data_IF_619006707887
#
_entry.id   IF_619006707887
#
_cell.length_a   1.000
_cell.length_b   1.000
_cell.length_c   1.000
_cell.angle_alpha   90.00
_cell.angle_beta   90.00
_cell.angle_gamma   90.00
#
_symmetry.space_group_name_H-M   'P 1'
#
loop_
_entity.id
_entity.type
_entity.pdbx_description
1 polymer ?
#
# COMPACT_ATOMS: atom_id res chain seq x y z
N UNK A 1 58.09 -7.87 -52.80
CA UNK A 1 59.43 -7.26 -52.63
C UNK A 1 59.82 -6.68 -51.56
N UNK A 2 60.24 -7.23 -50.15
CA UNK A 2 61.52 -6.75 -50.04
C UNK A 2 61.55 -5.62 -49.30
N UNK A 3 61.80 -5.02 -48.40
CA UNK A 3 63.16 -5.82 -47.46
C UNK A 3 63.66 -5.21 -46.74
N UNK A 4 63.63 -5.42 -44.95
CA UNK A 4 64.54 -5.70 -44.51
C UNK A 4 65.50 -4.05 -43.86
N UNK A 5 65.40 -4.11 -42.63
CA UNK A 5 66.90 -4.05 -42.14
C UNK A 5 66.78 -3.02 -40.60
N UNK A 6 67.28 -3.74 -39.05
CA UNK A 6 68.00 -4.12 -38.33
C UNK A 6 68.99 -2.77 -38.85
N UNK A 7 69.30 -2.86 -36.83
CA UNK A 7 70.74 -2.25 -36.26
C UNK A 7 70.61 -1.51 -35.52
N UNK A 8 70.51 -1.79 -34.20
CA UNK A 8 71.48 -2.57 -32.99
C UNK A 8 72.55 -1.12 -32.85
N UNK A 9 72.53 -1.46 -31.33
CA UNK A 9 73.98 -1.37 -30.40
C UNK A 9 74.69 0.07 -30.10
N UNK A 10 75.11 0.58 -29.23
CA UNK A 10 75.34 -0.03 -27.59
C UNK A 10 75.60 1.31 -26.71
N UNK A 11 75.72 1.09 -25.85
CA UNK A 11 76.63 1.51 -24.38
C UNK A 11 77.36 2.51 -24.52
N UNK A 12 77.73 2.78 -23.44
CA UNK A 12 78.40 2.51 -22.24
C UNK A 12 78.29 4.02 -21.16
N UNK A 13 78.07 3.52 -19.99
CA UNK A 13 79.00 4.77 -18.41
C UNK A 13 79.05 5.49 -18.16
N UNK A 14 78.60 5.87 -17.23
CA UNK A 14 79.55 7.12 -16.69
C UNK A 14 78.17 6.92 -14.74
N UNK A 15 79.46 6.54 -13.92
CA UNK A 15 79.03 6.97 -12.75
C UNK A 15 79.49 8.30 -12.38
N UNK A 16 78.14 8.91 -11.14
CA UNK A 16 79.18 9.91 -9.86
C UNK A 16 77.81 9.22 -8.73
N UNK A 17 78.53 9.31 -7.33
CA UNK A 17 77.61 9.29 -6.40
C UNK A 17 76.92 10.93 -6.20
N UNK A 18 75.90 11.03 -5.78
CA UNK A 18 75.91 11.60 -4.22
C UNK A 18 74.44 11.43 -3.45
N UNK A 19 74.62 10.93 -2.10
CA UNK A 19 74.08 10.49 -0.98
C UNK A 19 73.40 11.95 -0.48
N UNK A 20 71.81 11.83 -0.83
CA UNK A 20 71.05 12.62 0.26
C UNK A 20 70.37 11.21 0.77
N UNK A 21 69.82 11.46 2.25
CA UNK A 21 68.76 10.96 3.17
C UNK A 21 67.77 12.01 2.83
N UNK A 22 66.66 10.65 2.95
CA UNK A 22 65.02 11.66 2.87
C UNK A 22 64.56 10.44 3.77
N UNK A 23 63.86 11.08 4.89
CA UNK A 23 63.98 10.08 5.79
C UNK A 23 61.88 9.73 5.15
N UNK A 24 62.04 8.31 5.31
CA UNK A 24 60.64 8.14 4.93
C UNK A 24 59.78 8.32 5.69
N UNK A 25 58.80 8.90 6.17
CA UNK A 25 57.73 8.86 6.87
C UNK A 25 56.71 8.28 6.58
N UNK A 26 56.30 6.91 7.28
CA UNK A 26 55.62 5.89 7.06
C UNK A 26 54.08 7.01 7.79
N UNK A 27 53.14 7.43 6.64
CA UNK A 27 52.13 7.76 7.24
C UNK A 27 51.37 6.41 7.33
N UNK A 28 50.81 6.12 8.31
CA UNK A 28 49.73 4.75 8.48
C UNK A 28 48.63 5.60 8.46
N UNK A 29 47.71 5.40 6.98
CA UNK A 29 46.33 5.73 6.60
C UNK A 29 45.71 4.81 7.39
N UNK A 30 45.22 4.68 8.66
CA UNK A 30 44.37 3.43 9.39
C UNK A 30 43.06 3.94 8.55
N UNK A 31 42.75 3.09 7.65
CA UNK A 31 40.91 2.41 7.27
C UNK A 31 40.44 2.15 8.23
N UNK A 32 39.89 3.13 8.74
CA UNK A 32 38.82 2.64 9.54
C UNK A 32 37.33 2.30 8.72
N UNK A 33 37.11 0.76 8.38
CA UNK A 33 36.56 0.30 7.64
C UNK A 33 35.42 0.53 9.12
N UNK A 34 33.93 1.56 8.47
CA UNK A 34 32.95 1.50 9.05
C UNK A 34 32.54 0.29 8.75
N UNK A 35 32.29 -1.07 9.70
CA UNK A 35 30.96 -2.26 9.13
C UNK A 35 29.87 -1.43 9.83
N UNK A 36 29.23 -1.30 8.61
CA UNK A 36 27.81 -0.68 8.83
C UNK A 36 27.27 -1.77 8.98
N UNK A 37 26.52 -2.04 10.34
CA UNK A 37 25.31 -3.19 10.51
C UNK A 37 24.58 -3.26 9.56
N UNK A 38 24.45 -3.72 8.71
CA UNK A 38 23.31 -3.78 7.70
C UNK A 38 22.02 -4.15 8.87
N UNK A 39 21.48 -3.62 8.85
CA UNK A 39 19.89 -3.49 9.37
C UNK A 39 19.37 -4.81 8.95
N UNK A 40 19.19 -5.91 9.85
CA UNK A 40 18.30 -7.36 9.42
C UNK A 40 16.62 -7.08 8.49
N UNK A 41 17.36 -7.37 7.21
CA UNK A 41 16.10 -7.51 6.65
C UNK A 41 14.29 -7.69 7.54
N UNK A 42 13.75 -7.48 7.20
CA UNK A 42 12.66 -7.57 7.85
C UNK A 42 11.77 -9.02 6.75
N UNK A 43 10.96 -9.80 7.27
CA UNK A 43 10.95 -11.07 6.88
C UNK A 43 9.82 -10.99 7.46
N UNK A 44 8.84 -12.06 6.98
CA UNK A 44 7.36 -12.38 6.73
C UNK A 44 7.24 -13.62 7.84
N UNK A 45 6.02 -13.11 8.79
CA UNK A 45 5.73 -14.61 9.67
C UNK A 45 6.21 -16.04 9.14
N UNK A 46 5.72 -16.32 7.81
CA UNK A 46 5.73 -17.47 7.11
C UNK A 46 7.62 -17.87 6.95
N UNK A 47 8.42 -17.04 6.50
CA UNK A 47 9.14 -16.90 6.03
C UNK A 47 10.41 -17.10 7.58
N UNK A 48 9.91 -16.64 8.78
CA UNK A 48 10.39 -16.89 10.54
C UNK A 48 10.34 -18.16 10.93
N UNK A 49 9.37 -18.76 10.29
CA UNK A 49 8.72 -19.88 10.62
C UNK A 49 9.98 -21.48 10.18
N UNK A 50 10.05 -21.00 8.84
CA UNK A 50 11.34 -22.01 8.08
C UNK A 50 13.22 -21.31 8.93
N UNK A 51 13.22 -20.48 9.72
CA UNK A 51 14.35 -19.58 9.75
C UNK A 51 14.96 -20.90 11.32
N UNK A 52 16.14 -21.06 11.22
CA UNK A 52 16.66 -21.97 12.45
C UNK A 52 16.82 -21.06 13.62
N UNK A 53 16.53 -22.44 14.90
CA UNK A 53 16.93 -21.29 15.85
C UNK A 53 18.48 -20.98 16.54
N UNK A 54 18.08 -20.13 17.32
CA UNK A 54 19.12 -18.62 17.47
C UNK A 54 19.47 -17.77 16.38
N UNK A 55 18.90 -17.64 15.44
CA UNK A 55 19.19 -16.69 14.44
C UNK A 55 18.38 -15.95 15.41
N UNK A 56 18.85 -14.27 14.73
CA UNK A 56 18.55 -12.61 15.01
C UNK A 56 17.47 -12.59 14.34
N UNK A 57 16.30 -12.05 14.25
CA UNK A 57 15.11 -12.13 13.50
C UNK A 57 14.98 -10.49 13.35
N UNK A 58 13.61 -10.10 12.03
CA UNK A 58 12.86 -9.18 12.42
C UNK A 58 11.89 -9.36 11.24
N UNK A 59 10.68 -9.70 12.09
CA UNK A 59 9.28 -10.50 11.89
C UNK A 59 8.34 -9.43 11.51
N UNK A 60 7.82 -9.22 10.72
CA UNK A 60 6.00 -8.34 10.59
C UNK A 60 5.07 -9.35 10.59
N UNK A 61 3.95 -9.23 11.28
CA UNK A 61 3.02 -9.96 10.79
C UNK A 61 1.76 -8.60 11.78
N UNK A 62 0.41 -9.83 12.18
CA UNK A 62 -0.94 -9.46 12.74
C UNK A 62 -0.85 -10.22 14.09
N UNK A 63 -1.23 -9.09 14.92
CA UNK A 63 -1.43 -10.19 16.73
C UNK A 63 -2.63 -11.09 15.69
N UNK A 64 -2.72 -11.70 15.94
CA UNK A 64 -4.12 -12.84 15.98
C UNK A 64 -3.93 -14.01 17.42
N UNK A 65 -3.73 -13.67 18.06
CA UNK A 65 -3.93 -14.20 19.16
C UNK A 65 -3.04 -14.85 20.59
N UNK A 66 -4.08 -14.77 21.70
CA UNK A 66 -2.94 -15.18 22.84
C UNK A 66 -2.11 -16.75 22.56
N UNK A 67 -1.20 -17.67 22.91
CA UNK A 67 -1.17 -18.78 22.75
C UNK A 67 -1.49 -19.56 23.98
N UNK A 68 -1.87 -20.37 23.81
CA UNK A 68 -2.35 -21.04 25.68
C UNK A 68 -1.51 -22.51 25.54
N UNK A 69 -1.25 -23.18 24.36
CA UNK A 69 -0.75 -24.66 24.49
C UNK A 69 -0.10 -24.26 23.07
N UNK A 70 0.65 -26.00 22.66
CA UNK A 70 1.52 -25.94 21.37
C UNK A 70 0.61 -25.54 20.65
N UNK A 71 -0.79 -25.83 20.50
CA UNK A 71 -1.96 -26.51 19.08
C UNK A 71 -2.96 -25.19 19.66
N UNK A 72 -2.95 -24.28 20.70
CA UNK A 72 -4.20 -23.67 21.01
C UNK A 72 -3.69 -22.20 20.87
N UNK A 73 -4.64 -21.43 20.39
CA UNK A 73 -4.57 -19.97 19.97
C UNK A 73 -6.00 -19.55 20.97
N UNK A 74 -6.24 -18.33 21.73
CA UNK A 74 -7.30 -17.46 22.31
C UNK A 74 -7.25 -16.50 21.23
N UNK A 75 -8.16 -16.72 20.43
CA UNK A 75 -8.68 -14.74 19.45
C UNK A 75 -9.65 -14.52 20.47
N UNK A 76 -10.12 -14.72 21.08
CA UNK A 76 -11.15 -13.83 22.10
C UNK A 76 -11.29 -14.09 23.30
N UNK A 77 -11.67 -13.23 24.48
CA UNK A 77 -11.64 -13.66 25.60
C UNK A 77 -10.57 -13.58 26.68
N UNK A 78 -9.15 -13.43 26.27
CA UNK A 78 -8.10 -13.17 26.28
C UNK A 78 -7.79 -13.90 27.70
N UNK A 79 -7.00 -15.05 28.27
CA UNK A 79 -6.44 -14.90 29.27
C UNK A 79 -5.66 -14.88 30.01
N UNK A 80 -4.41 -14.30 29.39
CA UNK A 80 -2.98 -14.02 29.62
C UNK A 80 -2.48 -12.84 28.96
N UNK A 81 -1.36 -12.14 29.73
CA UNK A 81 -0.75 -11.47 28.82
C UNK A 81 0.75 -11.68 28.47
N UNK A 82 0.90 -13.06 28.40
CA UNK A 82 2.66 -12.96 28.64
C UNK A 82 3.11 -13.71 26.96
N UNK A 83 2.11 -13.87 26.23
CA UNK A 83 2.78 -14.20 24.66
C UNK A 83 2.07 -13.62 23.52
N UNK A 84 2.49 -13.47 22.46
CA UNK A 84 1.25 -13.29 21.49
C UNK A 84 1.19 -14.10 20.35
N UNK A 85 0.44 -14.74 19.85
CA UNK A 85 0.40 -15.51 18.32
C UNK A 85 0.55 -13.85 17.36
N UNK A 86 1.65 -14.52 16.20
CA UNK A 86 1.68 -13.38 15.29
C UNK A 86 1.47 -14.14 13.68
N UNK A 87 0.58 -13.63 12.52
CA UNK A 87 0.71 -14.30 11.49
C UNK A 87 0.88 -13.27 10.09
N UNK A 88 0.85 -14.01 9.05
CA UNK A 88 1.28 -13.15 7.73
C UNK A 88 -0.51 -12.35 7.61
N UNK A 89 -1.37 -12.87 8.08
CA UNK A 89 -2.67 -12.80 7.65
C UNK A 89 -3.32 -12.07 9.35
N UNK A 90 -4.02 -11.36 9.15
CA UNK A 90 -5.01 -10.59 10.65
C UNK A 90 -6.28 -11.78 10.84
N UNK A 91 -6.82 -12.30 10.04
CA UNK A 91 -7.72 -13.55 10.58
C UNK A 91 -6.86 -14.88 10.32
N UNK A 92 -5.86 -15.04 10.82
CA UNK A 92 -5.03 -16.27 10.23
C UNK A 92 -5.89 -17.39 11.49
N UNK A 93 -6.35 -18.60 11.39
CA UNK A 93 -6.51 -19.33 12.21
C UNK A 93 -6.00 -20.76 12.45
N UNK A 94 -5.10 -21.11 11.62
CA UNK A 94 -4.13 -22.55 11.68
C UNK A 94 -2.83 -21.65 12.62
N UNK A 95 -2.99 -22.65 13.36
CA UNK A 95 -2.27 -22.57 14.05
C UNK A 95 -0.60 -22.75 14.17
N UNK A 96 -0.26 -23.80 13.05
CA UNK A 96 0.77 -23.93 12.10
C UNK A 96 1.28 -22.95 11.37
N UNK A 97 0.68 -21.77 11.20
CA UNK A 97 0.90 -20.50 10.00
C UNK A 97 1.21 -19.53 11.23
N UNK A 98 1.23 -19.30 12.30
CA UNK A 98 1.21 -18.52 13.37
C UNK A 98 3.02 -18.89 13.77
N UNK A 99 3.73 -17.82 14.34
CA UNK A 99 4.58 -17.77 15.35
C UNK A 99 4.56 -17.11 16.79
N UNK A 100 5.01 -17.89 17.51
CA UNK A 100 4.71 -17.59 19.39
C UNK A 100 5.59 -16.34 19.93
N UNK A 101 5.31 -15.20 20.05
CA UNK A 101 6.18 -14.11 20.36
C UNK A 101 5.98 -14.21 21.84
N UNK A 102 6.96 -14.30 22.63
CA UNK A 102 6.99 -14.27 23.81
C UNK A 102 7.36 -12.94 24.88
N UNK A 103 5.81 -12.49 25.72
CA UNK A 103 5.91 -11.04 26.11
C UNK A 103 6.91 -10.86 27.45
N UNK A 104 8.19 -10.66 27.61
CA UNK A 104 9.03 -9.94 28.65
C UNK A 104 7.96 -9.38 29.39
N UNK A 105 8.22 -8.95 30.88
CA UNK A 105 7.60 -8.20 31.57
C UNK A 105 7.49 -6.68 31.03
N UNK A 106 8.33 -6.09 30.66
CA UNK A 106 8.59 -4.70 30.06
C UNK A 106 7.19 -4.46 28.93
N UNK A 107 7.15 -5.38 27.98
CA UNK A 107 6.22 -5.54 27.07
C UNK A 107 4.41 -5.62 27.26
N UNK A 108 4.61 -6.48 28.87
CA UNK A 108 3.04 -6.94 28.89
C UNK A 108 2.06 -5.91 28.82
N UNK A 109 2.29 -4.91 29.72
CA UNK A 109 1.14 -3.82 30.12
C UNK A 109 0.81 -3.29 28.84
N UNK A 110 1.96 -3.16 27.51
CA UNK A 110 1.56 -2.38 26.20
C UNK A 110 1.23 -3.21 25.08
N UNK A 111 1.52 -4.53 25.08
CA UNK A 111 1.02 -5.42 23.93
C UNK A 111 -0.34 -6.53 24.67
N UNK A 112 -0.23 -6.56 25.87
CA UNK A 112 -0.39 -8.39 26.60
C UNK A 112 -1.99 -8.21 26.03
N UNK A 113 -2.55 -8.87 25.49
CA UNK A 113 -4.38 -9.14 24.83
C UNK A 113 -5.59 -9.24 26.02
N UNK A 114 -4.69 -9.85 27.25
CA UNK A 114 -5.82 -9.64 28.35
C UNK A 114 -6.32 -8.16 29.05
N UNK A 115 -5.30 -7.15 28.63
CA UNK A 115 -5.17 -5.93 29.03
C UNK A 115 -5.85 -5.27 27.93
N UNK A 116 -4.96 -5.22 26.57
CA UNK A 116 -5.77 -4.81 25.72
C UNK A 116 -6.03 -5.59 24.30
N UNK A 117 -7.23 -6.21 24.57
CA UNK A 117 -7.88 -6.86 23.44
C UNK A 117 -8.32 -5.55 21.88
N UNK A 118 -8.00 -4.68 22.47
CA UNK A 118 -8.10 -3.84 20.96
C UNK A 118 -6.82 -4.18 20.40
N UNK A 119 -5.48 -4.56 20.55
CA UNK A 119 -4.99 -5.24 19.53
C UNK A 119 -4.88 -6.12 18.47
N UNK A 120 -5.79 -6.87 19.00
CA UNK A 120 -6.13 -8.10 17.80
C UNK A 120 -5.98 -7.14 16.24
N UNK A 121 -5.75 -8.37 15.25
CA UNK A 121 -5.21 -7.53 14.34
C UNK A 121 -4.56 -6.57 13.90
N UNK A 122 -3.91 -5.51 15.18
CA UNK A 122 -3.07 -5.28 14.87
C UNK A 122 -1.58 -5.17 14.31
N UNK A 123 -0.94 -5.10 13.42
CA UNK A 123 1.03 -5.16 12.40
C UNK A 123 1.68 -4.96 13.62
N UNK A 124 2.19 -5.74 13.76
CA UNK A 124 3.82 -5.66 14.93
C UNK A 124 4.94 -6.08 14.35
N UNK A 125 5.96 -5.27 14.23
CA UNK A 125 7.46 -5.69 14.48
C UNK A 125 7.87 -5.62 15.42
N UNK A 126 8.94 -7.13 15.09
CA UNK A 126 9.29 -7.94 16.25
C UNK A 126 10.83 -8.19 16.14
N UNK A 127 11.84 -7.15 16.68
CA UNK A 127 12.81 -7.96 16.76
C UNK A 127 13.52 -9.64 18.02
N UNK A 128 14.01 -9.88 17.70
CA UNK A 128 14.09 -10.87 18.06
C UNK A 128 15.25 -12.04 18.20
N UNK A 129 15.25 -13.08 18.77
CA UNK A 129 16.16 -14.52 18.75
C UNK A 129 14.91 -15.47 18.50
N UNK A 130 14.55 -16.44 16.86
CA UNK A 130 14.09 -17.20 16.90
C UNK A 130 14.55 -18.31 17.38
N UNK A 131 13.57 -18.90 18.33
CA UNK A 131 13.71 -20.36 19.00
C UNK A 131 11.99 -20.43 19.44
N UNK A 132 11.96 -22.18 19.96
CA UNK A 132 10.96 -22.23 20.50
C UNK A 132 10.62 -22.14 21.49
N UNK A 133 9.19 -21.43 21.74
CA UNK A 133 8.46 -21.19 22.83
C UNK A 133 6.80 -22.22 22.86
N UNK A 134 6.67 -22.60 23.86
CA UNK A 134 5.53 -23.91 24.04
C UNK A 134 5.94 -25.05 23.20
N UNK A 135 7.14 -25.12 22.77
CA UNK A 135 7.62 -26.36 22.29
C UNK A 135 7.10 -26.05 20.79
N UNK A 136 6.67 -24.76 20.43
CA UNK A 136 5.95 -24.43 18.96
C UNK A 136 7.11 -23.43 18.65
N UNK A 137 7.03 -23.01 17.28
CA UNK A 137 8.05 -22.28 16.59
C UNK A 137 7.99 -20.35 16.92
N UNK A 138 8.67 -19.56 17.46
CA UNK A 138 8.14 -18.75 18.56
C UNK A 138 9.87 -18.02 18.51
N UNK A 139 9.75 -16.74 19.00
CA UNK A 139 10.54 -15.37 19.21
C UNK A 139 10.60 -15.72 20.83
N UNK A 140 11.41 -16.18 21.43
CA UNK A 140 11.79 -16.49 22.89
C UNK A 140 12.44 -15.00 23.91
N UNK A 141 13.22 -14.70 22.66
CA UNK A 141 14.75 -13.35 23.68
C UNK A 141 13.91 -12.04 22.50
N UNK A 142 12.55 -11.52 23.14
CA UNK A 142 12.58 -10.31 22.11
C UNK A 142 13.12 -9.22 22.22
N UNK A 143 13.81 -8.50 21.43
CA UNK A 143 14.56 -7.17 21.73
C UNK A 143 13.74 -5.87 21.52
N UNK A 144 12.81 -6.27 21.41
CA UNK A 144 12.09 -4.76 20.58
C UNK A 144 10.90 -5.30 20.18
N UNK A 145 9.23 -4.65 20.02
CA UNK A 145 8.57 -4.53 19.76
C UNK A 145 7.55 -3.47 19.37
N UNK A 146 7.46 -3.24 18.02
CA UNK A 146 6.76 -1.87 18.06
C UNK A 146 5.58 -2.07 16.87
N UNK A 147 4.57 -0.97 17.54
CA UNK A 147 3.32 -1.22 16.21
C UNK A 147 3.71 -1.04 14.94
N UNK A 148 3.39 -1.50 13.57
CA UNK A 148 3.74 -1.43 12.72
C UNK A 148 2.50 -0.67 12.12
N UNK A 149 2.79 0.69 12.50
CA UNK A 149 1.43 1.58 11.58
C UNK A 149 1.76 1.23 10.31
N UNK A 150 0.85 1.38 9.35
CA UNK A 150 0.12 1.19 8.02
C UNK A 150 1.19 2.17 7.41
N UNK A 151 2.41 2.78 8.29
CA UNK A 151 3.20 4.36 7.68
C UNK A 151 4.92 3.70 8.58
N UNK A 152 5.29 2.36 8.06
CA UNK A 152 6.56 2.23 8.57
C UNK A 152 7.32 2.04 7.16
N UNK A 153 7.90 3.27 6.96
CA UNK A 153 8.80 3.83 5.75
C UNK A 153 9.04 5.42 5.97
N UNK A 154 8.19 6.14 7.36
CA UNK A 154 8.96 7.67 7.65
C UNK A 154 7.95 7.50 8.90
N UNK A 155 8.01 9.26 9.13
CA UNK A 155 7.83 9.69 10.94
C UNK A 155 6.44 10.06 10.22
N UNK A 156 5.50 9.78 11.08
CA UNK A 156 3.79 10.21 10.85
C UNK A 156 4.09 12.13 11.54
N UNK A 157 4.20 12.64 10.20
CA UNK A 157 4.05 13.98 10.18
C UNK A 157 2.69 14.63 9.49
N UNK A 158 1.82 13.73 9.25
CA UNK A 158 0.37 14.21 8.82
C UNK A 158 0.51 13.52 7.62
N UNK A 159 0.41 12.49 7.13
CA UNK A 159 0.08 11.51 5.94
C UNK A 159 0.60 11.14 4.69
N UNK A 160 1.89 11.50 4.42
CA UNK A 160 2.89 11.56 3.00
C UNK A 160 3.65 10.22 2.93
N UNK A 161 3.48 9.33 2.51
CA UNK A 161 4.01 7.96 2.07
C UNK A 161 5.48 8.17 2.00
N UNK A 162 6.40 8.20 2.82
CA UNK A 162 8.10 8.03 2.67
C UNK A 162 8.59 7.14 2.21
N UNK A 163 8.06 5.87 1.41
CA UNK A 163 8.59 5.00 1.14
C UNK A 163 9.22 5.05 -0.18
N UNK A 164 10.47 4.10 -0.95
CA UNK A 164 11.22 4.14 -1.83
C UNK A 164 10.17 3.46 -2.92
N UNK A 165 9.05 3.54 -3.12
CA UNK A 165 7.89 3.53 -4.13
C UNK A 165 7.66 4.22 -4.96
N UNK A 166 7.76 5.34 -4.82
CA UNK A 166 7.28 6.78 -5.43
C UNK A 166 9.05 7.84 -5.90
N UNK A 167 10.25 6.96 -5.78
CA UNK A 167 10.95 7.95 -5.90
C UNK A 167 11.26 8.42 -7.19
N UNK A 168 11.10 7.51 -8.25
CA UNK A 168 11.05 8.12 -9.63
C UNK A 168 10.42 9.13 -9.62
N UNK A 169 9.71 9.73 -8.91
CA UNK A 169 8.80 11.23 -9.23
C UNK A 169 8.87 12.07 -8.29
N UNK A 170 10.10 11.76 -7.40
CA UNK A 170 10.45 12.98 -6.55
C UNK A 170 11.25 14.62 -7.49
N UNK A 171 10.24 15.72 -6.77
CA UNK A 171 11.26 16.69 -7.24
C UNK A 171 10.67 16.83 -9.00
N UNK A 172 9.53 16.08 -9.02
CA UNK A 172 8.79 16.35 -10.67
C UNK A 172 7.73 17.24 -10.25
N UNK A 173 6.81 17.74 -11.55
CA UNK A 173 5.64 18.67 -11.37
C UNK A 173 4.81 18.84 -12.99
N UNK A 174 3.59 18.81 -13.30
CA UNK A 174 3.44 19.08 -14.51
C UNK A 174 3.31 17.61 -14.93
N UNK A 175 3.11 17.32 -16.35
CA UNK A 175 3.43 16.45 -17.02
C UNK A 175 4.57 15.57 -17.23
N UNK A 176 6.15 15.39 -16.24
CA UNK A 176 6.45 14.85 -16.27
C UNK A 176 6.06 14.33 -14.87
N UNK A 177 5.87 14.78 -13.66
CA UNK A 177 5.30 13.92 -12.48
C UNK A 177 3.92 12.98 -13.22
N UNK A 178 3.24 13.33 -13.77
CA UNK A 178 1.97 12.33 -14.39
C UNK A 178 2.78 11.28 -14.77
N UNK A 179 3.28 11.53 -15.57
CA UNK A 179 3.99 10.33 -16.56
C UNK A 179 5.12 9.20 -15.54
N UNK A 180 5.85 9.97 -14.90
CA UNK A 180 6.68 9.16 -13.86
C UNK A 180 5.80 8.43 -12.92
N UNK A 181 4.66 9.02 -12.71
CA UNK A 181 3.36 8.39 -11.91
C UNK A 181 2.89 7.15 -12.24
N UNK A 182 2.55 7.03 -14.00
CA UNK A 182 2.08 6.33 -14.90
C UNK A 182 3.01 4.81 -14.43
N UNK A 183 4.19 5.53 -15.21
CA UNK A 183 5.23 4.36 -15.20
C UNK A 183 5.80 3.40 -13.65
N UNK A 184 5.46 4.30 -12.77
CA UNK A 184 5.50 3.54 -11.06
C UNK A 184 4.32 2.44 -11.16
N UNK A 185 2.72 2.91 -11.55
CA UNK A 185 1.68 2.08 -10.93
C UNK A 185 1.05 1.71 -12.31
N UNK A 186 1.61 1.32 -13.33
CA UNK A 186 0.89 0.74 -14.28
C UNK A 186 1.05 -0.86 -14.45
N UNK A 187 2.30 -1.44 -13.71
CA UNK A 187 2.53 -2.98 -14.05
C UNK A 187 1.92 -3.51 -12.71
N UNK A 188 0.68 -3.17 -12.75
CA UNK A 188 -0.44 -4.14 -11.74
C UNK A 188 -0.49 -5.42 -12.41
N UNK A 189 -1.30 -6.30 -11.15
CA UNK A 189 -1.80 -7.42 -11.01
C UNK A 189 -3.47 -7.49 -11.42
N UNK A 190 -3.40 -7.49 -12.87
CA UNK A 190 -5.14 -7.87 -13.20
C UNK A 190 -5.94 -8.48 -12.33
N UNK A 191 -7.05 -8.30 -11.73
CA UNK A 191 -8.00 -9.45 -11.23
C UNK A 191 -8.81 -9.71 -12.31
N UNK A 192 -9.40 -10.48 -12.29
CA UNK A 192 -10.59 -11.17 -12.63
C UNK A 192 -12.03 -10.74 -12.62
N UNK A 193 -13.16 -10.18 -12.88
CA UNK A 193 -14.25 -9.30 -12.32
C UNK A 193 -14.93 -10.48 -11.75
N UNK A 194 -14.68 -11.47 -11.20
CA UNK A 194 -15.16 -12.33 -10.36
C UNK A 194 -14.72 -12.26 -8.95
N UNK A 195 -13.28 -11.87 -9.16
CA UNK A 195 -12.62 -12.16 -7.99
C UNK A 195 -12.46 -10.05 -7.55
N UNK A 196 -13.04 -9.81 -8.15
CA UNK A 196 -13.32 -7.87 -7.38
C UNK A 196 -14.44 -8.15 -6.56
N UNK A 197 -15.17 -9.07 -6.56
CA UNK A 197 -16.11 -9.74 -5.03
C UNK A 197 -15.24 -9.92 -3.99
N UNK A 198 -14.45 -10.73 -4.16
CA UNK A 198 -13.42 -10.78 -2.90
C UNK A 198 -12.82 -9.29 -2.19
N UNK A 199 -12.52 -8.91 -3.44
CA UNK A 199 -11.21 -8.06 -2.99
C UNK A 199 -12.33 -7.16 -2.63
N UNK A 200 -13.42 -6.18 -3.03
CA UNK A 200 -13.89 -5.62 -2.27
C UNK A 200 -14.86 -5.48 -0.71
N UNK A 201 -14.88 -6.76 -0.46
CA UNK A 201 -15.40 -7.56 1.04
C UNK A 201 -14.28 -7.19 2.07
N UNK A 202 -12.57 -7.19 1.61
CA UNK A 202 -11.67 -7.07 2.34
C UNK A 202 -10.92 -5.70 2.25
N UNK A 203 -11.11 -4.44 1.13
CA UNK A 203 -10.86 -3.16 1.16
C UNK A 203 -11.68 -2.43 1.47
N UNK A 204 -12.94 -2.64 1.64
CA UNK A 204 -14.37 -2.03 1.92
C UNK A 204 -15.07 -2.36 3.21
N UNK A 205 -14.45 -3.36 4.54
CA UNK A 205 -14.79 -3.92 5.50
C UNK A 205 -15.35 -2.66 6.55
N UNK A 206 -16.26 -2.76 6.71
CA UNK A 206 -16.68 -2.06 8.00
C UNK A 206 -15.58 -1.99 8.81
N UNK A 207 -14.98 -1.17 9.32
CA UNK A 207 -13.96 -1.17 10.41
C UNK A 207 -14.87 -1.41 12.41
N UNK A 208 -15.89 -1.16 11.52
CA UNK A 208 -16.90 -1.84 13.44
C UNK A 208 -17.46 -2.65 13.35
N UNK A 209 -17.79 -3.59 12.06
CA UNK A 209 -18.14 -4.74 11.83
C UNK A 209 -17.61 -5.87 10.64
N UNK A 210 -17.02 -6.17 11.50
CA UNK A 210 -15.96 -7.55 9.88
C UNK A 210 -16.68 -8.02 8.86
N UNK A 211 -18.50 -8.13 9.65
CA UNK A 211 -19.16 -9.30 8.75
C UNK A 211 -20.02 -8.37 7.63
N UNK A 212 -19.45 -6.73 7.62
CA UNK A 212 -20.50 -5.72 6.44
C UNK A 212 -18.83 -4.98 5.63
N UNK A 213 -19.50 -4.79 4.50
CA UNK A 213 -18.77 -3.64 3.76
C UNK A 213 -19.32 -2.33 3.88
N UNK A 214 -18.74 -0.59 3.76
CA UNK A 214 -19.30 0.13 3.63
C UNK A 214 -19.76 0.35 2.24
N UNK A 215 -21.34 1.21 1.74
CA UNK A 215 -21.37 1.51 0.85
C UNK A 215 -20.51 2.96 0.05
N UNK A 216 -20.72 2.99 -1.04
CA UNK A 216 -19.66 4.16 -1.01
C UNK A 216 -20.83 5.64 -0.80
N UNK A 217 -21.77 5.63 -1.74
CA UNK A 217 -22.19 6.86 -1.88
C UNK A 217 -23.17 6.62 -0.31
N UNK A 218 -23.87 5.60 0.31
CA UNK A 218 -24.90 5.91 1.38
C UNK A 218 -24.17 5.46 3.12
N UNK A 219 -22.89 5.42 2.60
CA UNK A 219 -22.37 5.15 3.91
C UNK A 219 -22.67 4.34 4.89
N UNK A 220 -23.65 2.89 4.10
CA UNK A 220 -24.30 1.77 4.92
C UNK A 220 -23.57 0.95 4.95
N UNK A 221 -23.13 0.94 6.87
CA UNK A 221 -22.67 -0.91 6.78
C UNK A 221 -23.64 -1.84 6.34
N UNK A 222 -22.78 -3.02 5.37
CA UNK A 222 -24.34 -3.90 4.55
C UNK A 222 -23.25 -4.88 5.18
N UNK A 223 -23.85 -6.41 4.46
CA UNK A 223 -23.82 -7.36 4.50
C UNK A 223 -22.83 -7.84 3.71
N UNK A 224 -21.53 -8.42 3.93
CA UNK A 224 -20.41 -9.16 3.31
C UNK A 224 -21.21 -9.40 1.99
N UNK A 225 -21.91 -10.25 1.89
CA UNK A 225 -22.61 -11.72 1.46
C UNK A 225 -24.12 -11.06 0.37
N UNK A 226 -24.38 -10.14 0.88
CA UNK A 226 -25.92 -9.88 0.24
C UNK A 226 -25.29 -8.80 -1.00
N UNK A 227 -24.52 -9.34 -1.78
CA UNK A 227 -23.94 -8.92 -3.22
C UNK A 227 -24.42 -9.37 -4.24
N UNK A 228 -24.59 -8.62 -5.22
CA UNK A 228 -25.70 -9.08 -6.54
C UNK A 228 -26.14 -7.96 -7.49
N UNK A 229 -27.18 -8.58 -8.10
CA UNK A 229 -27.80 -7.78 -8.66
C UNK A 229 -29.46 -7.32 -8.79
N UNK A 230 -29.82 -7.81 -7.44
CA UNK A 230 -31.21 -7.47 -6.65
C UNK A 230 -31.36 -6.14 -6.00
N UNK A 231 -32.81 -5.37 -6.23
CA UNK A 231 -32.85 -3.88 -5.05
C UNK A 231 -31.87 -3.88 -4.17
N UNK A 232 -32.01 -4.91 -3.37
CA UNK A 232 -31.80 -4.88 -2.18
C UNK A 232 -30.11 -5.64 -1.83
N UNK A 233 -29.50 -5.90 -3.07
CA UNK A 233 -28.14 -5.93 -2.87
C UNK A 233 -27.23 -4.73 -2.95
N UNK A 234 -26.00 -4.95 -2.79
CA UNK A 234 -24.81 -4.12 -3.07
C UNK A 234 -24.17 -4.53 -4.72
N UNK A 235 -23.47 -3.82 -5.29
CA UNK A 235 -22.86 -4.38 -6.59
C UNK A 235 -21.54 -3.77 -6.35
N UNK A 236 -20.75 -3.54 -7.84
CA UNK A 236 -19.45 -3.39 -7.93
C UNK A 236 -19.60 -2.15 -8.83
N UNK A 237 -19.61 -1.17 -8.23
CA UNK A 237 -19.57 0.13 -8.64
C UNK A 237 -18.19 0.85 -9.71
N UNK A 238 -18.87 1.13 -10.49
CA UNK A 238 -17.46 1.80 -11.54
C UNK A 238 -17.37 3.27 -11.11
N UNK A 239 -16.22 4.35 -10.41
CA UNK A 239 -16.11 5.13 -10.20
C UNK A 239 -15.83 6.08 -11.65
N UNK A 240 -14.98 5.66 -12.05
CA UNK A 240 -14.94 5.84 -13.15
C UNK A 240 -15.91 4.72 -14.64
N UNK A 241 -16.60 5.92 -14.93
CA UNK A 241 -18.14 5.08 -15.10
C UNK A 241 -17.31 4.70 -16.74
N UNK A 242 -17.82 2.73 -16.66
CA UNK A 242 -17.40 2.05 -18.10
C UNK A 242 -17.59 2.39 -19.11
N UNK A 243 -18.38 3.52 -19.59
CA UNK A 243 -18.82 3.99 -20.90
C UNK A 243 -18.04 5.11 -21.24
N UNK A 244 -17.55 5.88 -20.14
CA UNK A 244 -16.08 6.79 -20.25
C UNK A 244 -14.64 6.49 -20.80
N UNK A 245 -14.41 5.45 -21.58
CA UNK A 245 -13.64 4.56 -22.13
C UNK A 245 -13.74 3.21 -22.38
N UNK A 246 -15.40 2.98 -22.93
CA UNK A 246 -15.36 2.07 -23.37
C UNK A 246 -15.14 0.49 -22.51
N UNK A 247 -14.19 0.42 -21.07
CA UNK A 247 -13.96 -0.74 -21.26
C UNK A 247 -14.09 -2.04 -20.27
N UNK A 248 -15.95 -1.84 -20.40
CA UNK A 248 -16.63 -3.05 -19.61
C UNK A 248 -16.11 -3.66 -18.78
N UNK A 249 -15.78 -4.68 -18.38
CA UNK A 249 -15.44 -5.34 -17.61
C UNK A 249 -14.67 -6.34 -17.58
N UNK A 250 -13.49 -6.34 -18.39
CA UNK A 250 -12.19 -6.82 -18.98
C UNK A 250 -11.33 -6.60 -17.84
N UNK A 251 -10.54 -7.55 -18.17
CA UNK A 251 -8.83 -7.21 -17.08
C UNK A 251 -8.33 -5.95 -17.32
N UNK A 252 -8.04 -5.32 -16.54
CA UNK A 252 -7.76 -4.06 -16.32
C UNK A 252 -8.38 -2.46 -16.36
N UNK A 253 -9.23 -1.66 -16.48
CA UNK A 253 -10.16 -0.70 -16.03
C UNK A 253 -11.33 -0.97 -15.64
N UNK A 254 -11.33 -2.46 -16.20
CA UNK A 254 -12.75 -2.85 -15.60
C UNK A 254 -12.73 -3.66 -14.50
N UNK A 255 -11.90 -3.50 -13.96
CA UNK A 255 -11.42 -4.24 -12.79
C UNK A 255 -10.17 -3.91 -11.86
N UNK A 256 -10.03 -2.91 -12.29
CA UNK A 256 -9.18 -1.88 -11.35
C UNK A 256 -9.91 -1.78 -10.15
N UNK A 257 -9.34 -2.06 -8.94
CA UNK A 257 -10.01 -1.77 -7.33
C UNK A 257 -9.82 -0.50 -6.99
N UNK A 258 -8.73 0.37 -7.45
CA UNK A 258 -8.43 1.31 -7.23
C UNK A 258 -9.74 2.40 -7.00
N UNK A 259 -10.39 2.16 -7.92
CA UNK A 259 -11.85 2.99 -8.41
C UNK A 259 -13.02 2.18 -8.34
N UNK A 260 -13.10 0.85 -8.49
CA UNK A 260 -14.21 0.18 -7.85
C UNK A 260 -14.70 0.23 -6.50
N UNK A 261 -16.01 -0.05 -5.99
CA UNK A 261 -16.40 0.09 -4.56
C UNK A 261 -18.11 -0.34 -4.58
N UNK A 262 -17.94 -0.51 -3.34
CA UNK A 262 -19.47 -1.73 -3.18
C UNK A 262 -20.66 0.07 -3.06
N UNK A 263 -21.26 -0.35 -3.66
CA UNK A 263 -22.71 0.60 -3.55
C UNK A 263 -23.75 -0.19 -3.85
N UNK A 264 -24.79 0.76 -3.38
CA UNK A 264 -26.52 -0.29 -3.14
C UNK A 264 -26.46 -0.32 -4.75
N UNK A 265 -27.05 -1.30 -5.23
CA UNK A 265 -27.72 -1.32 -6.59
C UNK A 265 -28.52 -0.45 -7.31
N UNK A 266 -29.61 0.30 -6.82
CA UNK A 266 -30.18 1.25 -7.19
C UNK A 266 -29.67 2.19 -6.74
N UNK A 267 -29.08 2.77 -6.30
CA UNK A 267 -28.09 3.97 -6.10
C UNK A 267 -26.71 3.94 -7.53
N UNK A 268 -26.26 2.75 -7.30
CA UNK A 268 -25.60 2.96 -8.68
C UNK A 268 -26.47 3.20 -10.14
N UNK A 269 -27.35 2.57 -10.00
CA UNK A 269 -28.32 2.16 -10.86
C UNK A 269 -28.52 4.08 -11.55
N UNK A 270 -29.19 4.56 -10.46
CA UNK A 270 -29.40 5.88 -10.23
C UNK A 270 -28.10 7.15 -10.96
N UNK A 271 -26.59 6.55 -10.47
CA UNK A 271 -25.61 6.83 -10.75
C UNK A 271 -25.03 6.75 -12.23
N UNK A 272 -25.11 6.01 -12.91
CA UNK A 272 -25.16 5.36 -14.07
C UNK A 272 -23.88 5.58 -14.63
N UNK A 273 -23.79 6.84 -15.69
CA UNK A 273 -22.72 6.80 -15.87
C UNK A 273 -22.47 8.86 -16.33
N UNK A 274 -22.83 9.35 -14.90
CA UNK A 274 -23.26 10.94 -14.95
C UNK A 274 -22.08 11.22 -14.78
N UNK A 275 -21.14 12.79 -14.91
CA UNK A 275 -20.37 13.27 -14.53
C UNK A 275 -20.37 13.73 -13.07
N UNK A 276 -18.83 14.09 -12.61
CA UNK A 276 -19.21 14.51 -11.16
C UNK A 276 -18.69 16.05 -10.75
N UNK A 277 -20.28 16.78 -10.35
CA UNK A 277 -20.07 18.14 -9.91
C UNK A 277 -21.10 18.42 -8.58
N UNK A 278 -21.26 19.60 -8.51
CA UNK A 278 -21.87 19.83 -7.60
C UNK A 278 -23.64 20.35 -7.94
N UNK A 279 -24.36 20.06 -7.15
CA UNK A 279 -25.91 20.61 -7.01
C UNK A 279 -26.72 19.91 -7.39
N UNK A 280 -27.83 20.16 -7.58
CA UNK A 280 -29.22 19.38 -8.03
C UNK A 280 -29.82 18.52 -7.03
N UNK A 281 -30.85 17.90 -7.54
CA UNK A 281 -31.49 17.14 -6.40
C UNK A 281 -31.30 16.00 -4.98
N UNK A 282 -31.38 16.47 -4.14
CA UNK A 282 -30.91 14.76 -2.93
C UNK A 282 -31.57 13.70 -3.52
N UNK A 283 -30.27 12.43 -3.49
CA UNK A 283 -31.37 11.26 -3.80
C UNK A 283 -31.70 10.93 -2.00
N UNK A 284 -32.74 10.34 -2.20
CA UNK A 284 -33.27 9.73 -1.39
C UNK A 284 -32.54 8.45 -0.59
N UNK A 285 -31.92 7.20 -1.36
CA UNK A 285 -31.32 6.36 -0.74
C UNK A 285 -30.14 6.61 -0.10
N UNK A 286 -29.23 7.72 -0.76
CA UNK A 286 -28.00 7.99 -0.29
C UNK A 286 -27.87 8.92 0.15
N UNK A 287 -28.30 9.13 1.63
CA UNK A 287 -28.35 10.75 2.18
C UNK A 287 -27.18 11.97 1.79
N UNK A 288 -27.54 12.96 1.87
CA UNK A 288 -26.22 13.82 1.41
C UNK A 288 -25.18 13.64 -0.02
N UNK A 289 -25.92 13.09 -0.70
CA UNK A 289 -25.80 12.70 -2.25
C UNK A 289 -27.11 13.29 -2.83
N UNK A 290 -26.56 14.05 -3.77
CA UNK A 290 -27.19 14.99 -4.65
C UNK A 290 -27.10 14.91 -6.43
N UNK A 291 -28.05 15.18 -7.30
CA UNK A 291 -27.53 14.55 -8.67
C UNK A 291 -28.80 15.86 -9.99
N UNK A 292 -28.24 15.71 -10.95
CA UNK A 292 -29.22 16.26 -11.92
C UNK A 292 -29.12 15.66 -13.03
N UNK A 293 -29.80 16.16 -13.90
CA UNK A 293 -29.02 15.63 -15.49
C UNK A 293 -27.90 15.43 -16.01
N UNK A 294 -26.78 15.67 -15.78
CA UNK A 294 -25.71 15.73 -16.40
C UNK A 294 -24.16 14.95 -15.00
N UNK A 295 -24.66 15.23 -13.52
CA UNK A 295 -23.48 15.22 -12.31
C UNK A 295 -24.11 14.48 -11.71
N UNK A 296 -23.55 14.45 -10.64
CA UNK A 296 -23.51 13.43 -9.50
C UNK A 296 -22.85 14.18 -8.64
N UNK A 297 -22.79 14.61 -7.34
CA UNK A 297 -22.38 14.80 -5.79
C UNK A 297 -22.75 13.85 -5.25
N UNK A 298 -21.48 13.21 -4.68
CA UNK A 298 -21.44 12.33 -3.83
C UNK A 298 -21.19 13.10 -2.05
N UNK A 299 -21.89 12.18 -0.84
CA UNK A 299 -21.64 12.90 0.26
C UNK A 299 -20.39 13.36 0.51
N UNK A 300 -20.21 14.52 0.78
CA UNK A 300 -19.18 15.04 2.23
C UNK A 300 -18.23 14.37 2.46
N UNK A 301 -18.27 13.34 2.93
CA UNK A 301 -17.19 12.30 3.31
C UNK A 301 -16.94 10.75 2.68
N UNK A 302 -16.98 11.47 1.38
CA UNK A 302 -16.68 10.72 0.25
C UNK A 302 -16.10 11.62 -1.16
N UNK A 303 -16.12 12.66 -0.93
CA UNK A 303 -15.66 13.47 -2.50
C UNK A 303 -14.49 13.46 -2.07
N UNK A 304 -13.33 13.41 -1.54
CA UNK A 304 -12.20 13.10 -1.48
C UNK A 304 -11.82 11.74 -2.36
N UNK A 305 -12.52 11.00 -1.97
CA UNK A 305 -11.80 9.38 -1.71
C UNK A 305 -12.69 8.97 -3.50
N UNK A 306 -13.52 9.53 -3.91
CA UNK A 306 -13.85 10.16 -5.55
C UNK A 306 -12.81 11.14 -6.12
N UNK A 307 -12.60 11.94 -5.87
CA UNK A 307 -11.46 12.62 -6.30
C UNK A 307 -10.22 11.98 -6.79
N UNK A 308 -9.85 11.19 -5.89
CA UNK A 308 -8.50 10.35 -6.17
C UNK A 308 -8.65 9.26 -7.01
N UNK A 309 -10.06 8.60 -6.47
CA UNK A 309 -9.89 7.52 -7.60
C UNK A 309 -9.74 8.02 -9.06
N UNK A 310 -10.37 9.31 -9.04
CA UNK A 310 -10.74 9.65 -10.79
C UNK A 310 -9.12 10.48 -11.45
N UNK A 311 -8.70 11.10 -10.14
CA UNK A 311 -7.09 11.17 -10.69
C UNK A 311 -6.16 9.92 -10.78
N UNK A 312 -6.22 9.39 -9.77
CA UNK A 312 -5.69 7.80 -10.42
C UNK A 312 -6.13 7.11 -11.70
N UNK A 313 -7.12 7.05 -12.31
CA UNK A 313 -7.82 6.58 -13.11
C UNK A 313 -6.82 7.55 -14.39
N UNK A 314 -7.06 8.49 -14.38
CA UNK A 314 -6.20 9.29 -15.15
C UNK A 314 -4.88 9.39 -15.45
N UNK A 315 -3.88 9.18 -14.50
CA UNK A 315 -2.77 9.30 -14.47
C UNK A 315 -2.08 7.20 -14.82
N UNK A 316 -3.09 6.46 -13.96
CA UNK A 316 -3.16 4.72 -14.91
C UNK A 316 -3.46 4.46 -16.20
N UNK A 317 -3.78 5.29 -16.62
CA UNK A 317 -4.75 5.04 -17.97
C UNK A 317 -4.76 5.81 -19.08
N UNK A 318 -2.88 6.42 -18.80
CA UNK A 318 -2.76 7.61 -20.09
C UNK A 318 -2.31 6.93 -21.52
N UNK A 319 -3.01 5.92 -21.99
CA UNK A 319 -2.51 5.82 -23.35
C UNK A 319 -1.46 5.30 -23.93
N UNK A 320 -0.56 4.89 -23.35
CA UNK A 320 0.72 4.15 -23.67
C UNK A 320 0.63 3.10 -24.13
N UNK A 321 1.63 2.50 -24.42
CA UNK A 321 1.78 1.02 -25.13
C UNK A 321 0.12 0.22 -26.00
N UNK A 322 -0.40 1.16 -26.33
CA UNK A 322 -1.89 0.65 -27.00
C UNK A 322 -3.10 0.39 -25.88
N UNK A 323 -3.00 0.76 -24.45
CA UNK A 323 -3.89 0.88 -23.60
C UNK A 323 -4.74 1.97 -23.43
N UNK A 324 -5.72 2.53 -22.52
CA UNK A 324 -6.75 3.31 -22.69
C UNK A 324 -6.04 4.60 -22.53
N UNK A 325 -6.83 5.49 -22.94
CA UNK A 325 -6.40 7.10 -22.76
C UNK A 325 -7.45 8.22 -22.16
N UNK A 326 -7.73 7.50 -20.79
CA UNK A 326 -8.75 8.40 -19.78
C UNK A 326 -8.30 9.55 -19.70
N UNK A 327 -9.19 10.57 -19.79
CA UNK A 327 -8.81 12.10 -19.45
C UNK A 327 -9.89 12.79 -18.44
N UNK A 328 -9.44 13.52 -17.67
CA UNK A 328 -10.31 14.45 -17.13
C UNK A 328 -10.49 15.48 -17.70
N UNK A 329 -12.08 15.65 -17.92
CA UNK A 329 -12.39 17.37 -18.51
C UNK A 329 -12.72 18.36 -17.44
N UNK A 330 -12.55 19.15 -17.75
CA UNK A 330 -13.08 20.27 -16.69
C UNK A 330 -14.57 20.71 -17.36
N UNK A 331 -15.40 20.28 -17.59
CA UNK A 331 -16.65 20.38 -18.08
C UNK A 331 -17.59 18.98 -17.58
N UNK A 332 -19.13 19.04 -17.45
CA UNK A 332 -19.67 18.31 -17.26
C UNK A 332 -20.26 17.67 -18.72
N UNK A 333 -21.31 16.29 -18.87
CA UNK A 333 -22.01 16.10 -19.68
C UNK A 333 -21.02 15.62 -20.65
N UNK A 334 -19.47 14.52 -20.24
CA UNK A 334 -18.75 14.65 -20.93
C UNK A 334 -19.06 12.90 -22.27
N UNK A 335 -17.77 12.42 -22.56
CA UNK A 335 -18.46 11.25 -23.39
C UNK A 335 -17.09 10.81 -24.02
N UNK A 336 -16.95 9.60 -24.45
CA UNK A 336 -16.16 9.06 -24.59
C UNK A 336 -14.97 8.67 -23.60
N UNK A 337 -13.56 8.72 -23.68
CA UNK A 337 -12.83 8.45 -22.57
C UNK A 337 -12.52 9.73 -21.73
N UNK A 338 -14.06 10.94 -21.74
CA UNK A 338 -13.49 11.88 -20.83
C UNK A 338 -14.56 11.93 -19.72
N UNK A 339 -13.66 12.58 -18.50
CA UNK A 339 -15.11 12.72 -17.23
C UNK A 339 -14.29 13.87 -16.71
N UNK A 340 -16.00 14.41 -16.09
CA UNK A 340 -15.44 15.76 -15.30
C UNK A 340 -16.33 15.79 -13.60
N UNK A 341 -15.88 16.64 -13.25
CA UNK A 341 -15.05 17.99 -13.23
C UNK A 341 -14.04 17.82 -12.73
N UNK A 342 -12.62 18.77 -13.58
CA UNK A 342 -11.68 18.70 -12.88
C UNK A 342 -11.87 19.53 -11.95
N UNK A 343 -11.79 21.23 -12.13
CA UNK A 343 -11.76 22.22 -10.67
C UNK A 343 -12.81 21.90 -9.25
N UNK A 344 -14.02 20.66 -10.04
CA UNK A 344 -14.82 20.31 -8.82
C UNK A 344 -14.03 19.40 -7.42
N UNK A 345 -13.57 18.34 -8.45
CA UNK A 345 -12.85 17.03 -7.85
C UNK A 345 -11.38 17.50 -7.39
N UNK A 346 -10.78 18.71 -8.11
CA UNK A 346 -9.65 19.15 -6.66
C UNK A 346 -10.35 20.21 -5.78
N UNK A 347 -11.40 20.95 -5.62
CA UNK A 347 -11.96 21.03 -4.40
C UNK A 347 -12.60 19.88 -3.50
N UNK A 348 -13.02 19.36 -3.96
CA UNK A 348 -13.78 18.09 -3.56
C UNK A 348 -12.31 17.26 -2.55
N UNK A 349 -11.15 16.87 -3.06
CA UNK A 349 -9.79 16.60 -3.08
C UNK A 349 -9.29 17.73 -1.64
N UNK A 350 -9.55 19.04 -1.81
CA UNK A 350 -9.03 19.36 -0.66
C UNK A 350 -10.04 19.29 0.49
N UNK A 351 -11.35 19.68 0.40
CA UNK A 351 -12.13 19.89 1.47
C UNK A 351 -12.47 18.44 1.56
N UNK A 352 -11.96 17.54 1.71
CA UNK A 352 -12.23 15.90 2.20
C UNK A 352 -10.83 15.24 2.22
N UNK A 353 -9.99 15.32 3.13
CA UNK A 353 -8.44 15.31 2.41
C UNK A 353 -8.40 13.71 3.64
N UNK A 354 -7.44 12.86 2.09
CA UNK A 354 -7.29 11.21 3.11
C UNK A 354 -7.43 11.09 4.63
N UNK A 355 -8.09 9.57 4.17
CA UNK A 355 -8.54 9.25 5.70
C UNK A 355 -7.97 7.79 5.90
N UNK A 356 -7.71 7.50 7.28
CA UNK A 356 -7.37 6.23 8.00
C UNK A 356 -8.60 5.28 7.15
N UNK A 357 -9.30 5.05 6.46
CA UNK A 357 -9.78 4.12 5.75
C UNK A 357 -9.35 3.96 3.99
N UNK A 358 -8.74 5.14 3.67
CA UNK A 358 -8.18 5.21 2.39
C UNK A 358 -7.20 4.62 2.50
N UNK A 359 -6.53 5.04 3.49
CA UNK A 359 -4.71 5.03 3.62
C UNK A 359 -4.85 2.86 3.71
N UNK A 360 -5.87 2.76 4.78
CA UNK A 360 -5.99 1.31 4.96
C UNK A 360 -6.38 0.56 3.52
N UNK A 361 -7.15 0.94 2.61
CA UNK A 361 -7.68 0.75 1.55
C UNK A 361 -6.76 0.27 0.53
N UNK A 362 -5.76 1.11 0.51
CA UNK A 362 -4.78 1.72 -0.81
C UNK A 362 -3.84 0.27 -0.32
N UNK A 363 -2.85 -0.02 1.04
CA UNK A 363 -2.56 -0.88 1.79
C UNK A 363 -3.18 -2.43 1.01
N UNK A 364 -4.17 -2.72 1.63
CA UNK A 364 -4.99 -3.87 1.17
C UNK A 364 -4.58 -3.76 -0.58
N UNK A 365 -4.93 -3.21 -0.89
CA UNK A 365 -4.96 -3.14 -2.66
C UNK A 365 -3.47 -3.56 -2.88
N UNK A 366 -2.36 -2.77 -2.69
CA UNK A 366 -0.96 -2.95 -2.67
C UNK A 366 -0.08 -4.46 -2.17
N UNK A 367 -0.87 -4.48 -0.81
CA UNK A 367 -0.25 -5.79 -0.35
C UNK A 367 -1.32 -7.40 -0.94
N UNK A 368 -2.52 -7.43 -1.10
CA UNK A 368 -3.31 -8.68 -1.47
C UNK A 368 -3.80 -8.85 -2.61
N UNK A 369 -3.57 -7.74 -3.27
CA UNK A 369 -4.34 -7.47 -4.76
C UNK A 369 -3.61 -7.65 -5.83
N UNK A 370 -3.35 -6.51 -6.30
CA UNK A 370 -2.95 -5.33 -7.39
C UNK A 370 -1.55 -5.13 -7.23
N UNK A 371 -0.71 -4.62 -6.18
CA UNK A 371 0.78 -5.00 -6.28
C UNK A 371 0.97 -3.14 -6.26
N UNK A 372 -0.39 -2.43 -6.73
CA UNK A 372 0.04 -0.90 -6.80
C UNK A 372 -0.32 0.08 -5.65
N UNK A 373 0.02 1.45 -5.99
CA UNK A 373 -0.80 2.06 -5.00
C UNK A 373 -1.43 3.10 -5.62
N UNK A 374 -2.30 3.73 -5.07
CA UNK A 374 -2.71 5.10 -5.52
C UNK A 374 -2.34 6.19 -4.99
N UNK A 375 -1.26 6.74 -5.64
CA UNK A 375 -0.63 8.09 -5.18
C UNK A 375 -1.09 9.41 -4.49
N UNK A 376 -2.71 9.53 -5.18
CA UNK A 376 -3.29 10.67 -4.79
C UNK A 376 -3.52 9.88 -3.14
N UNK A 377 -3.62 9.02 -2.75
CA UNK A 377 -3.67 8.71 -0.91
C UNK A 377 -2.16 8.83 -0.13
N UNK A 378 -1.69 8.46 -1.09
CA UNK A 378 -0.10 8.83 -0.20
C UNK A 378 0.77 10.07 -0.01
N UNK A 379 0.85 10.54 -1.46
CA UNK A 379 0.96 11.82 -2.03
C UNK A 379 -0.03 12.65 -2.30
N UNK A 380 -0.96 13.16 -1.42
CA UNK A 380 -2.30 13.98 -1.80
C UNK A 380 -1.36 15.36 -2.53
N UNK A 381 -0.39 15.77 -2.23
CA UNK A 381 0.17 17.16 -3.11
C UNK A 381 0.62 16.91 -4.54
N UNK A 382 0.38 15.72 -4.98
CA UNK A 382 0.33 15.34 -6.02
C UNK A 382 -0.86 16.47 -7.11
N UNK A 383 -1.63 15.93 -6.59
CA UNK A 383 -2.79 16.82 -7.33
C UNK A 383 -2.77 18.21 -7.44
N UNK A 384 -2.63 19.00 -7.26
CA UNK A 384 -1.61 20.45 -7.40
C UNK A 384 -0.40 20.27 -8.42
N UNK A 385 0.33 19.57 -7.95
CA UNK A 385 1.33 19.76 -8.63
C UNK A 385 1.21 19.28 -10.34
N UNK A 386 -0.08 18.30 -10.53
CA UNK A 386 0.23 17.76 -11.70
C UNK A 386 -1.47 18.53 -12.57
N UNK A 387 -1.74 19.16 -11.88
CA UNK A 387 -3.24 19.82 -12.17
C UNK A 387 -3.16 21.39 -11.90
#
# INVERSE_FOLDING_TARGET
>A
MEEIGEGLISNIKGVLHLKRMFGFVFSLVFLLSAYGVAAASTITVQEALYTSNGSDITVEGYIVGVPVSIDTVEQSNFTSNYALAVADDAYETQVDDMIFVKLDSEYRSEYGLQNNPGLMGTKIRVNGTRDDYFAHQGIEYVTSISKVSSNDGGEDDGGTYTGSYYQGAEGLSGYALKQSLHDIIDDHTELSYSNVWDALRHTDEDPSNSNNVLLLYSGKSYSKYDNGGYVDDWNREHVWAKSHGDFGTSMGAGTDIHHLRPTDVTVNSARGNLDFDEGGSAFYEAPGTYYDGDSWEPRDAVKGDVARMIFYMDVRYEGDQGELDLEIADYVGTSGPYLGKLSVLKQWHAQDPVDDFERNRNEVIFNDYQGNRNPFIDHPEYVEQIW
#
